data_IF_222610353508
#
_entry.id   IF_222610353508
#
_cell.length_a   1.000
_cell.length_b   1.000
_cell.length_c   1.000
_cell.angle_alpha   90.00
_cell.angle_beta   90.00
_cell.angle_gamma   90.00
#
_symmetry.space_group_name_H-M   'P 1'
#
loop_
_entity.id
_entity.type
_entity.pdbx_description
1 polymer ?
#
# COMPACT_ATOMS: atom_id res chain seq x y z
N UNK A 1 73.26 -26.68 49.71
CA UNK A 1 72.45 -25.64 49.93
C UNK A 1 71.48 -25.36 48.59
N UNK A 2 69.44 -25.37 49.48
CA UNK A 2 68.84 -25.22 48.33
C UNK A 2 68.52 -24.49 48.76
N UNK A 3 68.83 -23.14 47.32
CA UNK A 3 68.14 -21.59 47.27
C UNK A 3 66.60 -21.69 47.40
N UNK A 4 66.28 -21.06 48.08
CA UNK A 4 65.23 -20.36 48.38
C UNK A 4 65.12 -19.54 47.42
N UNK A 5 64.14 -19.58 46.18
CA UNK A 5 64.14 -18.25 45.87
C UNK A 5 62.80 -17.76 46.28
N UNK A 6 62.59 -16.58 46.87
CA UNK A 6 61.51 -16.21 47.30
C UNK A 6 61.04 -14.94 46.35
N UNK A 7 59.30 -14.69 46.47
CA UNK A 7 58.96 -14.64 45.88
C UNK A 7 59.10 -12.63 45.45
N UNK A 8 58.92 -12.29 44.29
CA UNK A 8 58.80 -10.67 44.40
C UNK A 8 58.00 -9.97 44.21
N UNK A 9 57.83 -8.95 44.69
CA UNK A 9 56.70 -7.72 44.58
C UNK A 9 56.12 -8.19 43.35
N UNK A 10 56.54 -8.06 42.36
CA UNK A 10 56.10 -8.31 40.62
C UNK A 10 55.57 -9.34 40.51
N UNK A 11 56.11 -10.40 41.21
CA UNK A 11 54.88 -11.57 41.07
C UNK A 11 54.27 -11.80 41.48
N UNK A 12 53.94 -11.66 42.76
CA UNK A 12 52.74 -11.20 43.47
C UNK A 12 51.54 -10.21 42.77
N UNK A 13 52.07 -9.28 41.84
CA UNK A 13 51.23 -8.13 41.40
C UNK A 13 50.82 -9.09 39.85
N UNK A 14 51.79 -9.55 39.54
CA UNK A 14 51.06 -10.34 38.03
C UNK A 14 50.22 -11.35 38.35
N UNK A 15 50.53 -12.35 39.58
CA UNK A 15 49.93 -13.49 40.10
C UNK A 15 48.38 -12.69 40.59
N UNK A 16 48.64 -11.67 41.27
CA UNK A 16 46.93 -11.44 41.53
C UNK A 16 46.23 -10.36 40.14
N UNK A 17 46.67 -9.79 39.02
CA UNK A 17 45.88 -9.58 37.82
C UNK A 17 45.52 -10.77 37.19
N UNK A 18 46.59 -11.49 37.51
CA UNK A 18 46.09 -12.95 36.09
C UNK A 18 44.75 -13.66 36.85
N UNK A 19 45.07 -13.78 38.56
CA UNK A 19 43.71 -14.30 39.22
C UNK A 19 42.58 -13.41 38.79
N UNK A 20 42.71 -12.13 38.86
CA UNK A 20 41.63 -11.16 38.82
C UNK A 20 40.95 -11.30 37.17
N UNK A 21 41.52 -11.38 36.27
CA UNK A 21 41.07 -11.92 34.96
C UNK A 21 40.19 -12.98 34.75
N UNK A 22 40.73 -14.01 35.38
CA UNK A 22 40.17 -15.08 35.23
C UNK A 22 38.85 -14.97 36.21
N UNK A 23 39.04 -14.36 37.78
CA UNK A 23 37.79 -14.22 37.78
C UNK A 23 36.50 -13.98 37.24
N UNK A 24 36.83 -12.58 36.41
CA UNK A 24 35.76 -11.74 35.39
C UNK A 24 35.41 -12.89 34.32
N UNK A 25 36.27 -13.96 33.72
CA UNK A 25 35.82 -14.55 33.06
C UNK A 25 34.92 -15.46 33.61
N UNK A 26 34.99 -16.35 34.94
CA UNK A 26 34.50 -17.39 35.11
C UNK A 26 32.74 -16.41 35.92
N UNK A 27 33.20 -15.53 36.36
CA UNK A 27 32.05 -14.38 36.52
C UNK A 27 31.06 -14.55 35.64
N UNK A 28 31.61 -13.90 34.32
CA UNK A 28 30.93 -13.18 33.23
C UNK A 28 29.86 -14.78 32.49
N UNK A 29 30.76 -16.12 33.00
CA UNK A 29 30.22 -17.42 32.13
C UNK A 29 29.39 -17.79 33.36
N UNK A 30 29.16 -17.51 34.31
CA UNK A 30 27.98 -17.94 35.54
C UNK A 30 26.74 -17.27 34.90
N UNK A 31 26.84 -15.85 35.03
CA UNK A 31 25.77 -14.78 34.52
C UNK A 31 25.04 -15.26 33.26
N UNK A 32 25.81 -15.93 31.73
CA UNK A 32 25.15 -16.27 31.11
C UNK A 32 24.80 -17.60 31.20
N UNK A 33 24.84 -18.68 32.72
CA UNK A 33 24.62 -20.02 32.45
C UNK A 33 23.04 -19.87 33.01
N UNK A 34 23.00 -18.75 33.80
CA UNK A 34 21.73 -17.87 34.86
C UNK A 34 20.90 -17.78 33.91
N UNK A 35 21.21 -16.84 33.05
CA UNK A 35 20.68 -16.12 31.95
C UNK A 35 19.97 -17.34 30.91
N UNK A 36 20.62 -18.43 30.19
CA UNK A 36 20.30 -18.93 29.75
C UNK A 36 19.27 -20.05 30.48
N UNK A 37 19.36 -20.63 31.96
CA UNK A 37 18.43 -21.44 32.54
C UNK A 37 17.38 -20.55 32.68
N UNK A 38 16.91 -19.17 33.01
CA UNK A 38 15.83 -18.88 33.58
C UNK A 38 14.82 -18.97 32.35
N UNK A 39 15.57 -18.56 31.15
CA UNK A 39 15.43 -18.73 29.85
C UNK A 39 14.33 -19.52 29.39
N UNK A 40 15.38 -20.87 29.97
CA UNK A 40 14.88 -22.26 29.63
C UNK A 40 13.47 -22.78 30.25
N UNK A 41 13.49 -22.00 31.70
CA UNK A 41 12.82 -22.22 32.51
C UNK A 41 11.27 -21.87 31.94
N UNK A 42 11.14 -20.49 31.70
CA UNK A 42 10.47 -19.24 31.57
C UNK A 42 9.76 -20.42 29.64
N UNK A 43 10.71 -20.94 29.26
CA UNK A 43 9.85 -21.52 27.96
C UNK A 43 9.11 -22.89 28.63
N UNK A 44 9.56 -23.69 29.20
CA UNK A 44 8.89 -24.57 29.62
C UNK A 44 7.54 -24.43 29.84
N UNK A 45 7.70 -23.39 31.14
CA UNK A 45 6.59 -23.00 31.67
C UNK A 45 5.47 -22.63 30.50
N UNK A 46 5.99 -21.54 29.63
CA UNK A 46 4.73 -21.53 28.66
C UNK A 46 4.24 -22.72 27.51
N UNK A 47 5.11 -23.26 27.06
CA UNK A 47 5.03 -24.87 26.66
C UNK A 47 4.06 -25.51 27.51
N UNK A 48 4.37 -25.62 28.85
CA UNK A 48 3.84 -26.72 29.78
C UNK A 48 1.61 -26.40 29.45
N UNK A 49 1.93 -24.51 29.85
CA UNK A 49 0.26 -23.60 29.72
C UNK A 49 0.10 -23.56 28.27
N UNK A 50 0.60 -24.35 27.64
CA UNK A 50 -0.02 -24.00 26.11
C UNK A 50 -0.38 -25.29 25.66
N UNK A 51 -0.19 -26.63 26.07
CA UNK A 51 -0.28 -27.83 26.44
C UNK A 51 -0.83 -28.03 27.14
N UNK A 52 -1.53 -27.63 28.17
CA UNK A 52 -2.71 -27.35 29.19
C UNK A 52 -3.99 -27.01 28.39
N UNK A 53 -3.82 -25.68 27.57
CA UNK A 53 -4.49 -25.38 27.07
C UNK A 53 -5.58 -26.10 25.85
N UNK A 54 -4.39 -26.92 25.22
CA UNK A 54 -4.79 -27.48 24.39
C UNK A 54 -5.61 -29.07 24.45
N UNK A 55 -5.13 -29.34 25.74
CA UNK A 55 -5.89 -30.61 26.66
C UNK A 55 -7.03 -30.04 27.26
N UNK A 56 -7.17 -28.47 27.40
CA UNK A 56 -8.70 -28.25 27.74
C UNK A 56 -9.51 -28.43 26.48
N UNK A 57 -8.98 -27.72 25.26
CA UNK A 57 -10.00 -27.69 24.01
C UNK A 57 -10.07 -29.33 23.57
N UNK A 58 -9.02 -30.20 23.52
CA UNK A 58 -9.20 -31.93 23.41
C UNK A 58 -10.35 -32.52 24.48
N UNK A 59 -10.71 -32.18 25.74
CA UNK A 59 -11.59 -32.50 26.20
C UNK A 59 -13.34 -32.03 26.24
N UNK A 60 -13.50 -31.12 24.97
CA UNK A 60 -14.37 -30.55 25.19
C UNK A 60 -15.18 -31.46 23.67
N UNK A 61 -16.61 -31.40 23.59
CA UNK A 61 -17.17 -31.85 22.79
C UNK A 61 -16.64 -30.84 20.97
N UNK A 62 -17.06 -31.66 20.09
CA UNK A 62 -16.68 -30.97 18.37
C UNK A 62 -17.50 -29.87 18.40
N UNK A 63 -18.42 -30.20 18.81
CA UNK A 63 -19.48 -28.35 18.73
C UNK A 63 -19.00 -27.59 20.08
N UNK A 64 -18.69 -27.49 20.97
CA UNK A 64 -17.81 -26.97 22.19
C UNK A 64 -16.56 -26.26 21.65
N UNK A 65 -15.92 -27.05 20.92
CA UNK A 65 -14.55 -26.23 20.92
C UNK A 65 -14.66 -24.89 19.54
N UNK A 66 -14.89 -23.81 20.32
CA UNK A 66 -14.67 -22.63 19.42
C UNK A 66 -14.11 -21.34 20.69
N UNK A 67 -13.85 -20.13 20.43
CA UNK A 67 -13.57 -19.66 21.07
C UNK A 67 -15.09 -18.06 21.74
N UNK A 68 -15.17 -17.96 22.60
CA UNK A 68 -15.97 -16.95 23.58
C UNK A 68 -16.12 -15.73 22.41
N UNK A 69 -16.76 -15.53 21.58
CA UNK A 69 -17.42 -14.26 20.71
C UNK A 69 -16.44 -14.02 19.46
N UNK A 70 -15.72 -15.84 18.85
CA UNK A 70 -15.39 -16.24 18.05
C UNK A 70 -16.24 -16.80 17.13
N UNK A 71 -14.96 -17.48 15.76
CA UNK A 71 -16.14 -17.99 15.06
C UNK A 71 -15.05 -19.49 14.11
N UNK A 72 -15.04 -20.64 15.00
CA UNK A 72 -16.28 -21.34 15.58
C UNK A 72 -17.06 -20.30 16.80
N UNK A 73 -17.83 -20.16 17.17
CA UNK A 73 -18.51 -19.64 18.65
C UNK A 73 -17.91 -21.01 19.93
N UNK A 74 -18.20 -20.73 20.90
CA UNK A 74 -17.61 -21.66 21.82
C UNK A 74 -17.21 -21.30 23.33
N UNK A 75 -16.92 -22.25 24.27
CA UNK A 75 -16.65 -21.86 25.57
C UNK A 75 -15.00 -21.66 25.73
N UNK A 76 -13.85 -21.74 24.91
CA UNK A 76 -12.92 -20.84 25.13
C UNK A 76 -12.67 -19.25 25.49
N UNK A 77 -11.68 -18.64 26.16
CA UNK A 77 -11.83 -17.24 26.04
C UNK A 77 -10.93 -17.14 25.04
N UNK A 78 -10.81 -16.23 24.34
CA UNK A 78 -9.75 -15.79 23.36
C UNK A 78 -8.47 -15.38 23.86
N UNK A 79 -8.38 -14.86 24.89
CA UNK A 79 -7.24 -14.24 25.88
C UNK A 79 -7.70 -14.67 27.39
N UNK A 80 -6.39 -15.29 28.32
CA UNK A 80 -6.51 -15.53 29.81
C UNK A 80 -5.20 -15.12 30.27
N UNK A 81 -4.71 -14.69 31.72
CA UNK A 81 -3.89 -14.21 31.92
C UNK A 81 -3.46 -15.15 32.90
N UNK A 82 -2.24 -16.08 33.47
CA UNK A 82 -1.88 -16.89 34.42
C UNK A 82 -0.37 -16.21 35.16
N UNK A 83 -0.22 -16.52 36.74
CA UNK A 83 0.77 -16.10 37.04
C UNK A 83 1.57 -17.21 37.61
N UNK A 84 2.52 -17.54 37.31
CA UNK A 84 3.58 -18.66 37.45
C UNK A 84 4.99 -18.57 37.72
N UNK A 85 5.20 -19.06 39.12
CA UNK A 85 6.61 -18.25 39.57
C UNK A 85 6.95 -16.97 39.55
N UNK A 86 5.79 -15.68 40.01
CA UNK A 86 5.87 -14.74 39.77
C UNK A 86 6.69 -14.07 38.50
N UNK A 87 5.72 -14.33 37.42
CA UNK A 87 5.96 -13.81 36.02
C UNK A 87 4.33 -14.53 35.39
N UNK A 88 4.20 -12.95 34.86
CA UNK A 88 2.93 -13.37 34.04
C UNK A 88 2.62 -13.33 32.78
N UNK A 89 1.87 -14.63 32.36
CA UNK A 89 1.83 -15.37 31.54
C UNK A 89 0.84 -14.69 30.31
N UNK A 90 0.38 -14.49 29.16
CA UNK A 90 -0.66 -14.13 28.55
C UNK A 90 -0.89 -15.22 27.83
N UNK A 91 -2.03 -15.73 27.68
CA UNK A 91 -2.68 -17.02 26.37
C UNK A 91 -3.19 -16.42 25.92
N UNK A 92 -2.88 -16.35 24.22
CA UNK A 92 -4.30 -15.89 23.60
C UNK A 92 -4.62 -17.63 22.91
N UNK A 93 -5.81 -17.91 22.61
CA UNK A 93 -6.29 -19.06 21.98
C UNK A 93 -7.11 -18.44 20.67
N UNK A 94 -6.67 -18.98 19.50
CA UNK A 94 -7.64 -18.64 18.21
C UNK A 94 -7.92 -19.94 17.82
N UNK A 95 -9.21 -20.20 17.29
CA UNK A 95 -9.83 -21.48 16.72
C UNK A 95 -10.66 -21.06 15.79
N UNK A 96 -10.36 -21.57 14.69
CA UNK A 96 -10.83 -21.15 13.17
C UNK A 96 -11.46 -22.99 12.68
N UNK A 97 -12.52 -22.77 11.97
CA UNK A 97 -12.67 -24.04 10.64
C UNK A 97 -11.39 -23.75 9.48
N UNK A 98 -11.06 -24.89 8.98
CA UNK A 98 -10.59 -25.16 7.93
C UNK A 98 -10.72 -25.56 6.71
N UNK A 99 -10.86 -25.29 5.68
CA UNK A 99 -11.27 -25.85 4.50
C UNK A 99 -9.63 -26.65 3.89
N UNK A 100 -9.71 -28.04 3.51
CA UNK A 100 -8.29 -28.98 3.74
C UNK A 100 -9.21 -29.22 2.19
N UNK A 101 -7.54 -29.16 1.21
CA UNK A 101 -7.78 -29.45 -0.24
C UNK A 101 -7.79 -31.14 -0.65
N UNK A 102 -7.71 -31.79 0.74
CA UNK A 102 -7.91 -33.07 0.00
C UNK A 102 -9.16 -33.89 -0.22
N UNK A 103 -10.44 -33.56 -0.01
CA UNK A 103 -11.53 -33.84 -0.91
C UNK A 103 -11.95 -32.30 -1.82
N UNK A 104 -11.04 -31.23 -1.76
CA UNK A 104 -11.35 -29.91 -3.25
C UNK A 104 -11.51 -28.75 -2.01
N UNK A 105 -11.34 -27.59 -2.77
CA UNK A 105 -11.60 -26.79 -1.74
C UNK A 105 -12.75 -26.11 -2.58
N UNK A 106 -13.74 -24.98 -1.44
CA UNK A 106 -14.89 -24.47 -2.13
C UNK A 106 -14.39 -23.72 -3.42
N UNK A 107 -15.11 -23.58 -4.34
CA UNK A 107 -16.81 -23.92 -4.08
C UNK A 107 -16.78 -25.61 -4.60
N UNK A 108 -15.75 -26.34 -5.14
CA UNK A 108 -15.97 -27.95 -5.57
C UNK A 108 -16.39 -28.30 -4.17
N UNK A 109 -15.99 -28.62 -3.14
CA UNK A 109 -16.22 -29.36 -1.68
C UNK A 109 -17.56 -28.30 -1.33
N UNK A 110 -18.55 -29.17 -0.82
CA UNK A 110 -20.17 -28.98 -0.75
C UNK A 110 -19.72 -28.35 1.06
N UNK A 111 -18.67 -28.92 1.70
CA UNK A 111 -18.48 -28.63 3.11
C UNK A 111 -17.35 -28.07 3.45
N UNK A 112 -17.29 -27.14 3.15
CA UNK A 112 -15.77 -26.00 3.69
C UNK A 112 -15.14 -25.95 4.76
N UNK A 113 -15.79 -26.59 5.74
CA UNK A 113 -15.44 -26.73 7.18
C UNK A 113 -14.97 -28.79 7.61
N UNK A 114 -14.04 -28.92 7.28
CA UNK A 114 -12.82 -30.44 7.51
C UNK A 114 -13.23 -30.66 8.85
N UNK A 115 -12.40 -29.67 9.24
CA UNK A 115 -11.90 -29.77 11.07
C UNK A 115 -11.51 -28.24 11.36
N UNK A 116 -11.76 -28.04 12.64
CA UNK A 116 -11.26 -26.88 13.80
C UNK A 116 -9.80 -26.98 13.67
N UNK A 117 -8.93 -25.81 13.56
CA UNK A 117 -7.74 -25.57 14.07
C UNK A 117 -7.38 -24.93 15.40
N UNK A 118 -6.87 -25.27 16.33
CA UNK A 118 -6.60 -24.16 17.33
C UNK A 118 -5.16 -23.79 17.43
N UNK A 119 -4.81 -22.39 17.27
CA UNK A 119 -3.53 -22.03 17.58
C UNK A 119 -3.65 -21.17 19.33
N UNK A 120 -2.74 -21.93 19.60
CA UNK A 120 -2.51 -21.02 21.43
C UNK A 120 -1.50 -20.71 21.44
N UNK A 121 -1.30 -19.22 21.75
CA UNK A 121 0.23 -18.50 22.22
C UNK A 121 0.22 -18.41 23.27
N UNK A 122 1.37 -18.69 23.74
CA UNK A 122 1.71 -17.95 25.39
C UNK A 122 2.78 -17.63 25.20
N UNK A 123 2.68 -16.31 25.51
CA UNK A 123 3.59 -15.05 25.35
C UNK A 123 3.93 -14.64 27.42
N UNK A 124 5.38 -13.77 27.54
CA UNK A 124 5.44 -13.58 28.43
C UNK A 124 6.55 -12.43 28.56
N UNK A 125 6.94 -11.27 28.98
CA UNK A 125 8.17 -10.61 29.00
C UNK A 125 9.44 -10.74 29.97
N UNK A 126 10.40 -10.51 29.27
CA UNK A 126 11.59 -10.83 29.88
C UNK A 126 12.73 -9.69 29.59
N UNK A 127 13.17 -9.36 30.60
CA UNK A 127 13.92 -7.81 30.16
C UNK A 127 13.56 -6.81 29.05
N UNK A 128 12.18 -6.64 29.43
CA UNK A 128 11.50 -5.46 28.33
C UNK A 128 11.59 -6.36 27.07
N UNK A 129 11.76 -7.32 26.69
CA UNK A 129 11.49 -7.93 25.47
C UNK A 129 10.75 -9.15 25.75
N UNK A 130 9.17 -9.19 24.76
CA UNK A 130 8.71 -9.91 24.43
C UNK A 130 8.77 -11.26 23.96
N UNK A 131 8.70 -12.52 24.46
CA UNK A 131 9.04 -13.63 23.95
C UNK A 131 7.43 -14.15 24.19
N UNK A 132 7.24 -15.92 22.81
CA UNK A 132 6.39 -16.40 22.80
C UNK A 132 6.58 -17.60 22.44
N UNK A 133 5.95 -19.08 22.83
CA UNK A 133 5.43 -19.96 22.16
C UNK A 133 4.29 -20.44 21.46
N UNK A 134 4.19 -21.03 20.59
CA UNK A 134 2.54 -20.89 19.34
C UNK A 134 2.71 -22.61 19.91
N UNK A 135 1.68 -23.34 19.89
CA UNK A 135 1.60 -24.51 19.57
C UNK A 135 0.09 -24.94 18.86
N UNK A 136 -0.22 -25.70 17.76
CA UNK A 136 -1.04 -25.63 16.85
C UNK A 136 -1.84 -27.81 16.87
N UNK A 137 -3.07 -27.61 17.06
CA UNK A 137 -3.96 -28.73 16.95
C UNK A 137 -4.81 -28.69 16.03
N UNK A 138 -5.16 -29.61 15.61
CA UNK A 138 -6.49 -29.69 14.68
C UNK A 138 -7.79 -30.90 15.01
N UNK A 139 -8.56 -30.46 15.10
CA UNK A 139 -9.83 -31.34 15.53
C UNK A 139 -10.97 -31.77 14.97
N UNK A 140 -10.88 -32.59 14.28
CA UNK A 140 -11.71 -33.11 13.26
C UNK A 140 -13.63 -34.07 13.83
N UNK A 141 -14.68 -33.78 13.03
CA UNK A 141 -15.69 -34.26 13.41
C UNK A 141 -15.30 -35.55 13.76
N UNK A 142 -16.25 -36.10 14.48
CA UNK A 142 -16.35 -37.64 14.90
C UNK A 142 -17.21 -38.66 14.00
N UNK A 143 -17.93 -37.68 12.88
CA UNK A 143 -18.53 -38.43 11.52
C UNK A 143 -18.47 -37.61 10.43
N UNK A 144 -19.20 -37.74 9.48
CA UNK A 144 -18.54 -36.77 8.03
C UNK A 144 -19.02 -35.22 8.40
N UNK A 145 -18.16 -34.48 8.09
CA UNK A 145 -18.71 -33.16 8.14
C UNK A 145 -20.30 -32.90 8.53
N UNK A 146 -20.04 -31.69 9.07
CA UNK A 146 -21.20 -30.78 9.33
C UNK A 146 -21.70 -29.86 8.96
N UNK A 147 -22.85 -29.25 8.54
CA UNK A 147 -22.78 -27.92 7.69
C UNK A 147 -22.86 -26.89 8.52
N UNK A 148 -21.95 -26.02 8.64
CA UNK A 148 -21.58 -24.85 9.70
C UNK A 148 -22.47 -23.98 9.31
N UNK A 149 -23.14 -23.74 10.41
CA UNK A 149 -23.92 -22.58 10.26
C UNK A 149 -23.01 -20.67 9.72
N UNK A 150 -23.96 -20.03 8.97
CA UNK A 150 -22.98 -18.92 8.25
C UNK A 150 -22.80 -19.21 6.71
N UNK A 151 -22.11 -18.75 6.34
CA UNK A 151 -21.41 -18.15 4.96
C UNK A 151 -19.99 -18.93 4.39
N UNK A 152 -19.65 -19.78 4.09
CA UNK A 152 -17.89 -19.44 3.93
C UNK A 152 -17.59 -17.71 2.26
N UNK A 153 -16.21 -17.47 3.03
CA UNK A 153 -15.95 -16.46 2.56
C UNK A 153 -14.33 -17.09 2.04
N UNK A 154 -14.32 -16.98 0.46
CA UNK A 154 -13.03 -17.65 -0.10
C UNK A 154 -12.37 -16.34 -0.74
N UNK A 155 -10.87 -15.93 -0.64
CA UNK A 155 -10.74 -15.01 -1.38
C UNK A 155 -9.16 -15.91 -2.52
N UNK A 156 -8.66 -15.30 -3.50
CA UNK A 156 -8.00 -15.47 -4.42
C UNK A 156 -7.22 -14.26 -4.65
N UNK A 157 -6.06 -14.34 -3.79
CA UNK A 157 -5.42 -12.58 -4.29
C UNK A 157 -4.06 -13.21 -5.31
N UNK A 158 -4.11 -12.55 -7.11
CA UNK A 158 -3.29 -12.58 -7.85
C UNK A 158 -2.50 -11.20 -8.17
N UNK A 159 -1.06 -11.57 -8.78
CA UNK A 159 -0.88 -10.50 -9.27
C UNK A 159 -1.58 -10.00 -10.62
N UNK A 160 -1.66 -8.60 -10.35
CA UNK A 160 -2.78 -8.05 -11.53
C UNK A 160 -1.96 -8.19 -13.13
N UNK A 161 -0.10 -7.91 -12.72
CA UNK A 161 0.09 -8.39 -14.49
C UNK A 161 0.45 -9.52 -14.86
N UNK A 162 1.19 -10.19 -13.74
CA UNK A 162 1.32 -12.00 -14.27
C UNK A 162 0.73 -12.55 -14.48
N UNK A 163 -0.58 -12.28 -13.21
CA UNK A 163 -1.52 -13.51 -13.21
C UNK A 163 -1.20 -14.21 -12.28
N UNK A 164 -0.40 -14.46 -11.74
CA UNK A 164 0.24 -15.35 -10.84
C UNK A 164 -0.14 -15.18 -9.25
N UNK A 165 -0.38 -16.20 -8.30
CA UNK A 165 -0.93 -16.10 -7.18
C UNK A 165 -0.29 -15.86 -6.57
N UNK A 166 -0.55 -15.19 -5.29
CA UNK A 166 0.38 -13.91 -4.45
C UNK A 166 0.00 -14.99 -3.24
N UNK A 167 1.30 -15.72 -3.06
CA UNK A 167 1.61 -16.12 -1.41
C UNK A 167 1.36 -15.36 -0.78
N UNK A 168 0.96 -15.68 1.01
CA UNK A 168 1.09 -15.20 2.40
C UNK A 168 1.13 -13.49 1.99
N UNK A 169 0.13 -13.10 1.14
CA UNK A 169 -0.78 -12.08 1.40
C UNK A 169 -1.61 -11.67 2.76
N UNK A 170 -1.34 -10.80 3.59
CA UNK A 170 -2.05 -10.45 4.58
C UNK A 170 -3.70 -9.82 3.87
N UNK A 171 -4.86 -10.58 4.51
CA UNK A 171 -6.17 -10.55 4.41
C UNK A 171 -6.53 -10.03 5.50
N UNK A 172 -7.17 -8.84 5.57
CA UNK A 172 -8.30 -8.40 6.75
C UNK A 172 -9.18 -8.57 6.95
N UNK A 173 -10.63 -8.91 7.10
CA UNK A 173 -11.94 -9.49 7.39
C UNK A 173 -12.35 -8.63 8.18
N UNK A 174 -13.44 -7.40 8.05
CA UNK A 174 -13.84 -6.71 9.21
C UNK A 174 -15.26 -6.64 8.86
N UNK A 175 -16.29 -6.75 9.84
CA UNK A 175 -17.47 -6.91 9.99
C UNK A 175 -18.48 -6.66 11.33
N UNK A 176 -18.30 -5.24 11.84
CA UNK A 176 -19.09 -5.07 12.58
C UNK A 176 -20.63 -4.56 13.50
N UNK A 177 -21.09 -5.13 12.06
CA UNK A 177 -22.73 -5.10 11.90
C UNK A 177 -23.47 -6.58 12.54
N UNK A 178 -22.93 -7.31 12.75
CA UNK A 178 -22.93 -9.29 12.66
C UNK A 178 -22.82 -9.26 14.27
N UNK A 179 -23.45 -10.17 14.95
CA UNK A 179 -22.94 -10.86 16.13
C UNK A 179 -22.42 -11.92 15.62
N UNK A 180 -21.40 -13.09 16.63
CA UNK A 180 -20.53 -12.00 16.74
C UNK A 180 -19.67 -11.04 16.08
N UNK A 181 -19.13 -9.66 16.37
CA UNK A 181 -18.41 -9.03 15.24
C UNK A 181 -17.16 -9.90 14.60
N UNK A 182 -16.89 -9.63 13.59
CA UNK A 182 -15.77 -10.43 12.80
C UNK A 182 -14.90 -9.37 12.29
N UNK A 183 -14.09 -9.79 13.25
CA UNK A 183 -12.35 -9.17 13.22
C UNK A 183 -10.95 -9.78 12.87
N UNK A 184 -11.13 -10.27 11.46
CA UNK A 184 -10.01 -11.24 11.49
C UNK A 184 -8.63 -10.85 10.62
N UNK A 185 -7.63 -11.51 11.08
CA UNK A 185 -6.12 -11.35 10.41
C UNK A 185 -5.80 -12.31 9.76
N UNK A 186 -5.61 -12.13 8.33
CA UNK A 186 -4.99 -13.78 8.63
C UNK A 186 -4.18 -13.81 6.89
N UNK A 187 -3.69 -14.85 6.11
CA UNK A 187 -3.01 -14.63 5.41
C UNK A 187 -3.09 -15.94 3.97
N UNK A 188 -2.99 -15.73 2.87
CA UNK A 188 -3.33 -16.72 1.90
C UNK A 188 -1.93 -17.52 1.98
N UNK A 189 -2.26 -18.88 1.08
CA UNK A 189 -1.55 -19.92 1.14
C UNK A 189 -0.75 -19.61 -0.06
N UNK A 190 0.06 -20.52 -0.45
CA UNK A 190 1.03 -20.43 -1.15
C UNK A 190 0.55 -20.97 -2.75
N UNK A 191 -0.74 -21.17 -3.23
CA UNK A 191 -2.13 -20.52 -3.90
C UNK A 191 -2.60 -19.30 -4.48
N UNK A 192 -2.39 -18.33 -2.88
CA UNK A 192 -3.10 -17.04 -3.04
C UNK A 192 -4.17 -17.33 -2.44
N UNK A 193 -4.60 -18.29 -2.29
CA UNK A 193 -6.22 -18.88 -1.39
C UNK A 193 -6.40 -18.47 -0.02
N UNK A 194 -7.33 -18.42 0.37
CA UNK A 194 -7.41 -17.80 1.59
C UNK A 194 -9.49 -18.43 1.91
N UNK A 195 -9.68 -19.38 2.86
CA UNK A 195 -11.17 -20.07 2.84
C UNK A 195 -10.93 -19.81 4.06
N UNK A 196 -12.51 -18.95 5.36
CA UNK A 196 -13.47 -18.85 6.04
C UNK A 196 -14.40 -19.49 6.13
N UNK A 197 -15.08 -20.40 6.19
CA UNK A 197 -16.46 -20.93 6.93
C UNK A 197 -17.10 -20.88 7.91
N UNK A 198 -18.26 -20.69 8.27
CA UNK A 198 -18.83 -20.02 9.63
C UNK A 198 -19.21 -18.56 10.02
N UNK A 199 -18.85 -17.85 8.89
CA UNK A 199 -18.93 -15.84 9.06
C UNK A 199 -20.32 -16.35 8.94
N UNK A 200 -21.35 -14.93 9.25
CA UNK A 200 -22.36 -14.09 9.88
C UNK A 200 -22.25 -13.53 8.14
N UNK A 201 -24.07 -13.95 8.02
CA UNK A 201 -24.42 -13.75 6.82
C UNK A 201 -24.59 -11.81 6.69
N UNK A 202 -24.14 -11.36 5.62
CA UNK A 202 -23.92 -9.77 6.18
C UNK A 202 -23.81 -9.57 4.19
N UNK A 203 -24.04 -8.05 3.80
CA UNK A 203 -23.53 -7.74 2.73
C UNK A 203 -22.94 -6.38 3.06
N UNK A 204 -21.91 -6.58 4.42
CA UNK A 204 -20.92 -5.43 4.94
C UNK A 204 -19.43 -5.88 5.33
N UNK A 205 -19.12 -6.79 4.91
CA UNK A 205 -17.58 -7.31 4.61
C UNK A 205 -16.96 -6.43 4.19
N UNK A 206 -15.63 -5.74 4.74
CA UNK A 206 -15.02 -4.60 4.65
C UNK A 206 -13.32 -5.83 4.60
N UNK A 207 -12.83 -6.10 3.24
CA UNK A 207 -11.86 -6.26 2.94
C UNK A 207 -10.22 -6.13 3.01
N UNK A 208 -9.67 -6.45 3.35
CA UNK A 208 -8.05 -5.39 2.98
C UNK A 208 -7.31 -6.29 2.83
N UNK A 209 -6.56 -6.17 1.44
CA UNK A 209 -5.32 -7.34 1.12
C UNK A 209 -4.67 -6.87 0.98
N UNK A 210 -3.07 -7.03 1.44
CA UNK A 210 -1.58 -6.34 1.38
C UNK A 210 -0.70 -7.43 1.42
N UNK A 211 0.53 -6.81 0.70
CA UNK A 211 1.46 -8.01 0.79
C UNK A 211 2.74 -7.01 0.84
N UNK A 212 3.81 -6.94 1.10
CA UNK A 212 5.03 -6.63 1.04
C UNK A 212 5.59 -6.30 -0.46
N UNK A 213 5.85 -5.12 -0.96
CA UNK A 213 5.80 -4.38 -1.93
C UNK A 213 5.19 -4.45 -2.89
N UNK A 214 3.88 -4.75 -2.66
CA UNK A 214 2.71 -4.62 -3.29
C UNK A 214 1.63 -3.30 -2.93
N UNK A 215 0.56 -2.79 -3.55
CA UNK A 215 0.03 -2.03 -3.46
C UNK A 215 -1.45 -2.67 -2.73
N UNK A 216 -2.01 -1.55 -1.57
CA UNK A 216 -3.32 -2.29 -1.08
C UNK A 216 -4.53 -2.61 -2.11
N UNK A 217 -4.96 -3.38 -1.99
CA UNK A 217 -6.88 -3.48 -2.46
C UNK A 217 -7.70 -3.85 -1.16
N UNK A 218 -8.65 -3.03 -1.45
CA UNK A 218 -9.81 -2.66 -0.33
C UNK A 218 -10.81 -2.44 -0.88
N UNK A 219 -11.80 -3.30 -0.33
CA UNK A 219 -13.24 -3.24 -0.72
C UNK A 219 -13.83 -1.66 0.23
N UNK A 220 -15.02 -1.06 -0.32
CA UNK A 220 -16.01 0.00 -0.02
C UNK A 220 -17.22 -0.15 -0.03
N UNK A 221 -18.04 0.50 1.27
CA UNK A 221 -19.38 0.61 1.48
C UNK A 221 -19.63 1.65 0.30
N UNK A 222 -20.81 2.06 -0.34
CA UNK A 222 -21.39 2.81 -1.16
C UNK A 222 -21.79 3.79 -0.47
N UNK A 223 -21.74 5.17 -0.85
CA UNK A 223 -22.64 6.10 -0.04
C UNK A 223 -23.07 7.21 -1.37
N UNK A 224 -23.73 8.57 -0.94
CA UNK A 224 -24.39 9.82 -1.24
C UNK A 224 -23.04 10.06 -2.49
N UNK A 225 -21.96 9.75 -2.13
CA UNK A 225 -20.63 10.76 -2.57
C UNK A 225 -19.94 9.52 -3.49
N UNK A 226 -20.18 7.96 -3.58
CA UNK A 226 -18.87 7.17 -3.97
C UNK A 226 -20.01 6.12 -3.79
N UNK A 227 -19.65 5.13 -5.31
CA UNK A 227 -20.27 3.98 -5.38
C UNK A 227 -19.10 3.35 -6.07
N UNK A 228 -18.87 1.80 -5.43
CA UNK A 228 -17.63 1.49 -5.51
C UNK A 228 -18.21 0.71 -6.98
N UNK A 229 -16.97 -0.09 -8.28
CA UNK A 229 -17.29 -0.73 -8.79
C UNK A 229 -16.73 -2.08 -7.70
N UNK A 230 -18.15 -2.74 -8.93
CA UNK A 230 -18.15 -4.32 -8.23
C UNK A 230 -17.19 -5.13 -7.52
N UNK A 231 -16.20 -5.19 -8.18
CA UNK A 231 -14.80 -5.60 -7.36
C UNK A 231 -14.04 -4.70 -5.95
N UNK A 232 -14.50 -3.38 -5.91
CA UNK A 232 -14.18 -2.62 -4.51
C UNK A 232 -15.39 -2.30 -3.71
N UNK A 233 -16.35 -2.97 -4.14
CA UNK A 233 -18.06 -3.20 -3.56
C UNK A 233 -17.80 -3.96 -2.13
N UNK A 234 -18.34 -3.71 -1.12
CA UNK A 234 -18.25 -4.60 0.29
C UNK A 234 -18.64 -5.90 -0.19
N UNK A 235 -17.80 -7.07 0.52
CA UNK A 235 -18.39 -8.93 0.26
C UNK A 235 -19.74 -8.76 0.96
N UNK A 236 -20.66 -9.76 0.16
CA UNK A 236 -22.20 -10.09 0.71
C UNK A 236 -21.57 -11.86 0.79
N UNK A 237 -21.88 -11.91 2.00
CA UNK A 237 -22.37 -13.52 2.55
C UNK A 237 -23.68 -13.85 2.61
N UNK A 238 -23.93 -14.88 1.94
CA UNK A 238 -25.53 -15.99 2.59
C UNK A 238 -25.32 -16.77 3.92
N UNK A 239 -26.12 -17.22 4.12
CA UNK A 239 -26.37 -18.12 4.99
C UNK A 239 -26.48 -19.89 4.51
N UNK A 240 -25.32 -20.36 4.68
CA UNK A 240 -25.39 -21.74 3.70
C UNK A 240 -24.64 -21.54 2.08
N UNK A 241 -23.89 -20.49 2.08
CA UNK A 241 -23.39 -20.40 0.34
C UNK A 241 -22.05 -19.99 0.34
N UNK A 242 -21.53 -19.96 -0.54
CA UNK A 242 -19.92 -19.43 -0.73
C UNK A 242 -19.67 -18.59 -1.59
N UNK A 243 -18.93 -17.62 -1.08
CA UNK A 243 -19.00 -16.36 -1.57
C UNK A 243 -17.16 -16.54 -1.81
N UNK A 244 -16.91 -16.40 -3.56
CA UNK A 244 -15.78 -15.98 -4.22
C UNK A 244 -15.54 -14.78 -4.20
N UNK A 245 -14.21 -14.21 -3.88
CA UNK A 245 -13.65 -12.99 -4.35
C UNK A 245 -12.18 -12.91 -4.70
N UNK A 246 -12.17 -12.24 -5.87
CA UNK A 246 -10.82 -12.26 -6.82
C UNK A 246 -10.21 -10.56 -6.23
N UNK A 247 -8.92 -10.62 -5.92
CA UNK A 247 -8.25 -9.74 -5.30
C UNK A 247 -7.05 -9.55 -6.49
N UNK A 248 -6.81 -8.27 -6.95
CA UNK A 248 -5.94 -8.22 -7.98
C UNK A 248 -5.37 -6.98 -7.28
N UNK A 249 -4.10 -7.71 -6.91
CA UNK A 249 -3.14 -6.36 -6.21
C UNK A 249 -1.43 -6.23 -7.04
N UNK A 250 -1.11 -5.16 -6.99
CA UNK A 250 -0.07 -4.99 -8.32
C UNK A 250 1.39 -4.29 -7.43
N UNK A 251 2.83 -4.71 -8.25
CA UNK A 251 3.85 -4.52 -7.58
C UNK A 251 3.70 -3.10 -7.68
N UNK A 252 4.05 -1.87 -6.47
CA UNK A 252 4.24 -1.06 -6.16
C UNK A 252 5.26 -0.12 -7.29
N UNK A 253 5.22 1.16 -7.51
CA UNK A 253 6.58 2.21 -8.40
C UNK A 253 6.68 3.79 -7.59
N UNK A 254 7.34 4.22 -8.20
CA UNK A 254 8.14 5.14 -7.70
C UNK A 254 7.75 6.02 -8.28
N UNK A 255 7.37 7.78 -8.33
CA UNK A 255 7.37 8.80 -9.25
C UNK A 255 7.75 9.69 -8.78
N UNK A 256 9.16 10.16 -9.27
CA UNK A 256 9.29 11.30 -9.21
C UNK A 256 9.16 12.49 -9.73
N UNK A 257 9.48 13.65 -9.09
CA UNK A 257 8.50 14.99 -9.74
C UNK A 257 9.81 16.21 -9.55
N UNK A 258 10.14 16.43 -10.60
CA UNK A 258 11.14 17.80 -10.26
C UNK A 258 10.34 18.91 -11.17
N UNK A 259 10.79 20.12 -10.57
CA UNK A 259 10.28 21.28 -10.74
C UNK A 259 11.34 22.35 -10.93
N UNK A 260 11.20 22.98 -12.29
CA UNK A 260 12.22 23.98 -12.81
C UNK A 260 11.45 25.39 -13.63
N UNK A 261 12.43 25.79 -13.60
CA UNK A 261 11.93 27.17 -14.66
C UNK A 261 12.59 26.50 -16.35
N UNK A 262 12.42 27.45 -17.27
CA UNK A 262 12.40 27.60 -18.54
C UNK A 262 14.06 27.40 -18.77
N UNK A 263 14.57 27.62 -18.36
CA UNK A 263 16.20 27.40 -18.45
C UNK A 263 16.73 26.13 -17.61
N UNK A 264 15.71 25.52 -17.06
CA UNK A 264 16.25 24.32 -16.58
C UNK A 264 16.83 24.30 -14.97
N UNK A 265 16.81 25.36 -14.41
CA UNK A 265 17.28 25.71 -12.85
C UNK A 265 16.05 25.05 -12.25
N UNK A 266 15.91 24.37 -10.79
CA UNK A 266 15.45 23.88 -10.14
C UNK A 266 14.45 25.37 -9.25
N UNK A 267 13.05 25.13 -9.37
CA UNK A 267 12.13 25.63 -8.41
C UNK A 267 11.56 25.20 -7.28
N UNK A 268 11.89 25.34 -5.76
CA UNK A 268 12.11 24.78 -4.61
C UNK A 268 10.72 24.71 -4.36
N UNK A 269 9.68 24.27 -3.86
CA UNK A 269 8.32 24.58 -2.58
C UNK A 269 7.54 24.58 -3.52
N UNK A 270 7.29 24.25 -4.85
CA UNK A 270 6.30 23.97 -5.43
C UNK A 270 5.54 23.42 -4.76
N UNK A 271 4.22 23.52 -4.74
CA UNK A 271 2.97 23.46 -4.27
C UNK A 271 1.78 22.55 -5.73
N UNK A 272 1.70 21.13 -5.26
CA UNK A 272 0.85 20.37 -5.91
C UNK A 272 -0.06 19.28 -5.54
N UNK A 273 -1.34 19.34 -6.34
CA UNK A 273 -2.22 17.95 -5.98
C UNK A 273 -2.03 17.06 -6.90
N UNK A 274 -2.35 15.82 -6.24
CA UNK A 274 -2.03 14.41 -7.08
C UNK A 274 -2.96 13.66 -6.74
N UNK A 275 -3.71 13.02 -8.14
CA UNK A 275 -4.85 12.15 -8.03
C UNK A 275 -4.74 11.06 -9.15
N UNK A 276 -5.06 9.67 -8.64
CA UNK A 276 -5.19 8.76 -9.43
C UNK A 276 -4.43 7.67 -8.99
N UNK A 277 -4.15 6.38 -9.94
CA UNK A 277 -3.89 5.22 -9.27
C UNK A 277 -5.07 4.55 -9.69
N UNK A 278 -5.70 3.49 -8.73
CA UNK A 278 -6.68 2.65 -9.39
C UNK A 278 -8.07 3.52 -9.45
N UNK A 279 -8.78 3.68 -10.35
CA UNK A 279 -9.95 3.77 -10.64
C UNK A 279 -10.86 2.81 -9.50
N UNK A 280 -11.83 3.07 -8.53
CA UNK A 280 -12.15 2.20 -7.07
C UNK A 280 -13.68 2.49 -7.54
N UNK A 281 -14.35 3.29 -7.91
CA UNK A 281 -15.77 3.65 -8.29
C UNK A 281 -16.12 4.83 -8.87
N UNK A 282 -17.21 5.16 -8.57
CA UNK A 282 -17.98 7.28 -9.09
C UNK A 282 -18.80 7.59 -8.37
N UNK A 283 -17.90 8.59 -8.51
CA UNK A 283 -19.52 9.75 -7.92
C UNK A 283 -20.72 10.04 -8.17
N UNK A 284 -21.39 9.47 -7.49
CA UNK A 284 -23.03 9.33 -7.99
C UNK A 284 -23.78 10.93 -8.57
N UNK A 285 -23.01 11.65 -8.43
CA UNK A 285 -23.90 13.04 -8.46
C UNK A 285 -23.36 13.72 -9.54
N UNK A 286 -22.08 13.21 -10.09
CA UNK A 286 -21.31 13.99 -11.51
C UNK A 286 -20.61 12.95 -12.31
N UNK A 287 -20.58 11.42 -12.24
CA UNK A 287 -20.24 10.46 -12.82
C UNK A 287 -18.85 10.83 -12.76
N UNK A 288 -17.89 11.34 -12.35
CA UNK A 288 -16.35 11.18 -12.08
C UNK A 288 -15.68 10.17 -11.40
N UNK A 289 -14.81 9.76 -11.87
CA UNK A 289 -14.14 8.65 -11.21
C UNK A 289 -13.12 9.00 -9.81
N UNK A 290 -13.57 8.41 -8.93
CA UNK A 290 -12.84 7.91 -7.89
C UNK A 290 -11.70 7.38 -7.84
N UNK A 291 -10.60 7.54 -7.60
CA UNK A 291 -9.23 7.30 -7.43
C UNK A 291 -8.75 6.74 -6.08
N UNK A 292 -8.12 5.48 -6.05
CA UNK A 292 -7.22 5.31 -4.80
C UNK A 292 -6.26 6.04 -4.30
N UNK A 293 -5.41 6.69 -4.72
CA UNK A 293 -5.13 7.69 -4.59
C UNK A 293 -5.50 9.19 -4.31
N UNK A 294 -5.84 10.32 -3.51
CA UNK A 294 -6.09 11.44 -3.66
C UNK A 294 -5.12 12.37 -2.52
N UNK A 295 -4.52 13.32 -3.04
CA UNK A 295 -3.31 14.16 -2.02
C UNK A 295 -3.36 15.27 -2.27
N UNK A 296 -3.89 16.55 -1.62
CA UNK A 296 -3.86 17.61 -1.61
C UNK A 296 -2.61 18.14 -1.28
N UNK A 297 -2.32 19.05 -1.20
CA UNK A 297 -0.66 19.61 -0.63
C UNK A 297 0.76 18.98 -0.85
N UNK A 298 0.72 18.16 -1.93
CA UNK A 298 2.50 18.10 -1.95
C UNK A 298 3.31 19.10 -2.34
N UNK A 299 4.34 19.23 -1.92
CA UNK A 299 5.36 20.03 -2.20
C UNK A 299 6.64 19.35 -2.57
N UNK A 300 7.34 20.11 -3.39
CA UNK A 300 8.97 19.98 -3.51
C UNK A 300 9.52 20.24 -3.04
N UNK A 301 10.89 19.84 -2.81
CA UNK A 301 12.02 20.44 -1.72
C UNK A 301 12.76 21.25 -1.70
N UNK A 302 13.88 21.73 -1.31
CA UNK A 302 14.67 22.59 -1.67
C UNK A 302 15.36 22.60 -2.87
N UNK A 303 15.29 21.83 -4.01
CA UNK A 303 15.85 21.27 -4.95
C UNK A 303 15.12 20.88 -5.57
N UNK A 304 13.83 21.24 -5.63
CA UNK A 304 12.29 21.05 -6.57
C UNK A 304 12.30 19.84 -6.66
N UNK A 305 12.58 18.40 -6.14
CA UNK A 305 12.50 17.51 -6.02
C UNK A 305 11.30 16.80 -5.14
N UNK A 306 10.22 16.04 -5.27
CA UNK A 306 9.39 14.84 -4.53
C UNK A 306 9.35 14.02 -5.31
N UNK A 307 9.88 12.72 -4.13
CA UNK A 307 9.81 12.00 -4.51
C UNK A 307 8.32 10.92 -3.48
N UNK A 308 7.58 10.33 -4.48
CA UNK A 308 6.18 9.70 -4.19
C UNK A 308 6.46 8.50 -4.43
N UNK A 309 6.70 7.40 -3.26
CA UNK A 309 7.26 5.81 -3.14
C UNK A 309 5.54 5.25 -2.97
N UNK A 310 5.82 3.78 -3.06
CA UNK A 310 4.27 2.96 -2.89
C UNK A 310 3.20 3.26 -3.55
N UNK A 311 3.61 3.54 -5.09
CA UNK A 311 1.99 4.29 -5.57
C UNK A 311 1.76 2.51 -6.86
N UNK A 312 0.65 3.11 -6.55
CA UNK A 312 -0.40 1.69 -7.74
C UNK A 312 -0.07 2.25 -8.56
N UNK A 313 0.21 1.17 -10.04
CA UNK A 313 0.01 1.44 -11.23
C UNK A 313 -1.16 2.02 -11.76
N UNK A 314 -1.28 2.48 -12.64
CA UNK A 314 -2.70 3.98 -13.23
C UNK A 314 -2.45 5.03 -13.32
N UNK A 315 -3.55 5.73 -13.77
CA UNK A 315 -3.26 7.11 -14.23
C UNK A 315 -3.41 8.14 -13.51
N UNK A 316 -2.67 8.95 -13.28
CA UNK A 316 -2.13 10.40 -12.35
C UNK A 316 -2.32 11.26 -13.06
N UNK A 317 -3.03 12.29 -12.75
CA UNK A 317 -3.22 13.75 -12.86
C UNK A 317 -2.61 14.92 -11.81
N UNK A 318 -1.60 15.71 -12.29
CA UNK A 318 -1.34 16.81 -11.10
C UNK A 318 -1.83 17.91 -11.82
N UNK A 319 -1.68 18.54 -10.91
CA UNK A 319 -2.41 20.13 -10.91
C UNK A 319 -1.36 20.75 -9.89
N UNK A 320 -0.49 21.98 -10.70
CA UNK A 320 0.01 22.94 -9.67
C UNK A 320 -0.90 24.13 -8.68
N UNK A 321 -0.79 23.99 -7.57
CA UNK A 321 -1.87 24.86 -6.56
C UNK A 321 -0.72 26.43 -7.08
N UNK A 322 0.50 26.57 -7.32
CA UNK A 322 1.17 27.77 -7.05
C UNK A 322 -0.20 28.81 -7.86
N UNK A 323 0.37 29.92 -6.86
CA UNK A 323 -0.43 31.40 -7.13
C UNK A 323 0.98 32.03 -7.62
N UNK A 324 1.82 32.05 -7.79
CA UNK A 324 3.14 32.74 -8.25
C UNK A 324 3.53 31.82 -9.77
N UNK A 325 3.45 30.45 -10.20
CA UNK A 325 3.90 29.85 -11.16
C UNK A 325 3.12 29.09 -11.69
N UNK A 326 3.30 29.38 -13.11
CA UNK A 326 2.25 28.27 -14.17
C UNK A 326 3.03 27.79 -14.97
N UNK A 327 2.26 26.32 -15.13
CA UNK A 327 2.76 25.39 -16.39
C UNK A 327 3.08 25.70 -17.16
N UNK A 328 4.00 25.46 -18.12
CA UNK A 328 4.50 25.60 -18.98
C UNK A 328 4.60 24.11 -20.11
N UNK A 329 5.27 22.97 -19.39
CA UNK A 329 5.50 21.97 -20.15
C UNK A 329 5.12 20.92 -18.53
N UNK A 330 4.88 19.56 -18.81
CA UNK A 330 4.28 18.96 -20.04
C UNK A 330 2.53 19.71 -20.04
N UNK A 331 1.94 18.86 -20.64
CA UNK A 331 0.58 18.95 -21.09
C UNK A 331 -0.01 17.98 -19.56
N UNK A 332 -0.36 18.43 -18.57
CA UNK A 332 -1.38 18.14 -17.01
C UNK A 332 -2.40 17.53 -17.92
N UNK A 333 -3.44 18.37 -18.97
CA UNK A 333 -4.37 17.08 -19.17
C UNK A 333 -4.65 15.67 -19.67
N UNK A 334 -3.12 15.53 -19.91
CA UNK A 334 -2.61 14.14 -19.77
C UNK A 334 -2.59 13.66 -18.52
N UNK A 335 -3.18 12.20 -18.41
CA UNK A 335 -2.18 11.70 -17.37
C UNK A 335 -0.79 11.26 -17.47
N UNK A 336 0.25 10.88 -16.06
CA UNK A 336 0.85 10.12 -16.35
C UNK A 336 0.69 8.76 -16.00
N UNK A 337 0.72 8.00 -16.84
CA UNK A 337 0.74 6.33 -16.98
C UNK A 337 2.13 5.95 -15.92
N UNK A 338 1.37 5.49 -14.67
CA UNK A 338 2.74 4.42 -14.40
C UNK A 338 2.33 2.83 -14.51
N UNK A 339 3.43 2.75 -14.94
CA UNK A 339 3.42 0.82 -15.02
C UNK A 339 3.35 0.35 -13.37
N UNK A 340 3.53 -1.43 -13.55
CA UNK A 340 3.95 -1.92 -11.82
C UNK A 340 5.21 -1.93 -12.16
N UNK A 341 6.15 -2.14 -11.12
CA UNK A 341 7.40 -2.40 -11.09
C UNK A 341 8.24 -0.98 -11.22
N UNK A 342 7.84 -0.29 -11.46
CA UNK A 342 8.19 0.81 -12.46
C UNK A 342 8.76 2.02 -11.67
N UNK A 343 9.87 2.85 -12.40
CA UNK A 343 10.24 4.40 -11.62
C UNK A 343 10.14 4.96 -12.91
N UNK A 344 8.98 6.09 -12.66
CA UNK A 344 8.53 6.85 -13.85
C UNK A 344 9.10 8.55 -12.66
N UNK A 345 9.73 9.39 -14.23
CA UNK A 345 10.16 10.86 -13.96
C UNK A 345 8.81 11.74 -14.53
N UNK A 346 8.69 12.92 -13.84
CA UNK A 346 8.10 13.62 -14.83
C UNK A 346 8.70 15.40 -14.16
N UNK A 347 9.24 16.03 -15.21
CA UNK A 347 9.90 17.24 -14.98
C UNK A 347 8.96 18.06 -15.38
N UNK A 348 7.89 19.48 -14.59
CA UNK A 348 7.21 20.01 -14.30
C UNK A 348 8.05 21.85 -14.35
N UNK A 349 7.77 21.99 -15.82
CA UNK A 349 8.50 22.95 -16.30
C UNK A 349 7.75 24.70 -15.92
N UNK A 350 7.93 25.40 -14.89
CA UNK A 350 6.89 26.47 -14.87
C UNK A 350 7.90 27.81 -15.24
N UNK A 351 7.01 29.07 -14.84
CA UNK A 351 6.85 30.32 -15.22
C UNK A 351 6.49 31.16 -14.40
N UNK A 352 6.87 32.52 -14.00
CA UNK A 352 5.60 33.01 -13.48
C UNK A 352 4.82 33.70 -13.75
N UNK A 353 3.83 34.28 -12.88
CA UNK A 353 2.23 34.40 -13.41
C UNK A 353 2.34 35.84 -13.56
N UNK A 354 3.55 36.51 -13.26
CA UNK A 354 3.41 37.99 -13.58
C UNK A 354 4.59 38.78 -14.82
N UNK A 355 4.82 37.69 -15.56
CA UNK A 355 5.61 38.18 -16.77
C UNK A 355 5.07 37.26 -17.98
N UNK A 356 4.65 38.76 -19.03
CA UNK A 356 4.08 38.23 -20.54
C UNK A 356 4.61 36.79 -21.06
N UNK A 357 3.47 35.97 -20.93
CA UNK A 357 4.31 34.75 -21.74
C UNK A 357 2.93 34.03 -22.53
N UNK A 358 3.16 33.25 -23.34
CA UNK A 358 1.73 33.02 -24.10
C UNK A 358 2.05 31.39 -24.17
N UNK A 359 1.78 30.36 -23.08
CA UNK A 359 1.51 29.23 -23.59
C UNK A 359 0.54 28.90 -24.82
N UNK A 360 0.78 28.22 -25.36
CA UNK A 360 -0.13 28.01 -26.93
C UNK A 360 -0.05 26.68 -26.71
N UNK A 361 -1.21 25.49 -26.82
CA UNK A 361 -1.62 24.20 -26.96
C UNK A 361 -2.55 24.43 -28.19
N UNK A 362 -1.82 23.60 -29.10
CA UNK A 362 -2.39 23.07 -30.59
C UNK A 362 -2.64 21.64 -30.72
N UNK A 363 -3.83 21.26 -30.71
CA UNK A 363 -4.65 20.39 -31.24
C UNK A 363 -5.12 19.83 -32.53
N UNK A 364 -5.37 18.37 -32.74
CA UNK A 364 -6.36 18.01 -33.89
C UNK A 364 -7.72 18.14 -33.13
N UNK A 365 -8.02 19.02 -33.87
CA UNK A 365 -9.83 18.86 -33.83
C UNK A 365 -10.79 17.77 -33.47
N UNK A 366 -10.04 16.80 -34.77
CA UNK A 366 -10.54 15.10 -34.57
C UNK A 366 -10.23 14.42 -33.33
N UNK A 367 -9.05 14.23 -33.20
CA UNK A 367 -8.80 13.29 -32.24
C UNK A 367 -8.14 13.83 -30.46
N UNK A 368 -8.48 15.08 -30.67
CA UNK A 368 -8.09 16.16 -29.08
C UNK A 368 -6.25 15.63 -29.09
N UNK A 369 -5.76 15.27 -29.92
CA UNK A 369 -4.50 15.06 -29.77
C UNK A 369 -3.55 16.25 -29.82
N UNK A 370 -2.27 16.48 -29.34
CA UNK A 370 -1.60 17.71 -29.15
C UNK A 370 -0.70 17.46 -30.35
N UNK A 371 -0.64 18.29 -31.01
CA UNK A 371 0.07 18.59 -32.75
C UNK A 371 1.44 18.86 -32.61
N UNK A 372 2.56 17.77 -32.86
CA UNK A 372 3.54 18.32 -32.94
C UNK A 372 4.43 18.71 -34.10
N UNK A 373 5.21 19.57 -33.83
CA UNK A 373 5.94 20.74 -35.03
C UNK A 373 4.78 21.32 -35.54
N UNK A 374 4.03 21.94 -34.85
CA UNK A 374 2.96 22.95 -35.68
C UNK A 374 3.62 24.26 -35.41
N UNK A 375 3.40 24.79 -36.52
CA UNK A 375 4.36 26.50 -36.63
C UNK A 375 3.40 27.26 -35.78
N UNK A 376 4.00 28.09 -34.75
CA UNK A 376 2.81 29.00 -34.77
C UNK A 376 3.84 30.25 -34.40
N UNK A 377 2.89 31.59 -35.18
CA UNK A 377 3.90 32.81 -35.56
C UNK A 377 3.14 33.76 -34.52
N UNK A 378 3.89 34.33 -33.74
CA UNK A 378 3.15 35.46 -32.91
C UNK A 378 3.94 36.71 -33.40
N UNK A 379 2.94 37.72 -33.61
CA UNK A 379 3.58 38.89 -34.46
C UNK A 379 2.65 40.02 -34.01
N UNK A 380 3.19 41.34 -34.23
CA UNK A 380 3.15 42.96 -34.08
C UNK A 380 3.75 43.62 -34.69
N UNK A 381 3.90 45.09 -34.82
CA UNK A 381 4.80 45.98 -34.92
C UNK A 381 6.56 45.85 -34.46
N UNK A 382 6.37 45.17 -33.03
CA UNK A 382 7.59 45.47 -32.42
C UNK A 382 8.19 43.98 -32.24
N UNK A 383 7.44 42.91 -32.68
CA UNK A 383 7.47 41.43 -32.12
C UNK A 383 7.29 40.47 -33.18
N UNK A 384 8.05 39.50 -33.78
CA UNK A 384 7.57 38.60 -34.75
C UNK A 384 8.93 37.05 -34.91
N UNK A 385 7.79 36.75 -33.87
CA UNK A 385 8.71 35.09 -33.22
C UNK A 385 7.83 34.27 -33.81
N UNK A 386 8.54 33.21 -34.61
CA UNK A 386 7.86 31.64 -34.98
C UNK A 386 8.72 30.42 -33.83
N UNK A 387 7.59 29.89 -33.26
CA UNK A 387 7.93 28.89 -32.42
C UNK A 387 7.50 27.23 -32.86
N UNK A 388 8.10 26.30 -32.56
CA UNK A 388 7.52 25.08 -33.31
C UNK A 388 6.66 24.33 -31.92
N UNK A 389 5.80 23.94 -31.54
CA UNK A 389 5.02 22.73 -30.66
C UNK A 389 5.77 21.84 -30.63
N UNK A 390 5.98 21.24 -29.16
CA UNK A 390 6.82 20.17 -28.73
C UNK A 390 5.50 19.18 -29.07
N UNK A 391 6.11 17.76 -28.55
CA UNK A 391 5.53 16.51 -28.54
C UNK A 391 3.80 16.63 -27.92
N UNK A 392 3.84 16.88 -26.60
CA UNK A 392 2.56 17.50 -26.39
C UNK A 392 1.49 18.54 -26.93
N UNK A 393 2.45 19.28 -28.27
CA UNK A 393 1.19 20.04 -28.88
C UNK A 393 1.71 21.63 -28.30
N UNK A 394 2.64 22.15 -27.19
CA UNK A 394 2.95 23.10 -26.57
C UNK A 394 3.63 23.77 -27.36
N UNK A 395 3.47 25.29 -27.62
CA UNK A 395 4.75 26.21 -28.13
C UNK A 395 4.60 27.38 -26.79
N UNK A 396 5.80 27.73 -26.81
CA UNK A 396 5.94 28.89 -25.43
C UNK A 396 6.64 29.91 -26.30
N UNK A 397 6.06 30.96 -25.70
CA UNK A 397 6.56 32.42 -25.73
C UNK A 397 7.13 33.73 -24.91
N UNK A 398 7.63 34.24 -24.40
CA UNK A 398 8.90 34.03 -25.69
C UNK A 398 9.61 33.08 -25.98
N UNK A 399 9.60 32.61 -26.96
CA UNK A 399 10.70 31.14 -27.41
C UNK A 399 12.48 31.36 -27.17
N UNK A 400 12.77 32.79 -27.12
CA UNK A 400 14.03 32.62 -27.14
C UNK A 400 14.11 34.63 -25.85
N UNK A 401 15.55 35.18 -26.30
CA UNK A 401 15.71 35.39 -25.38
C UNK A 401 15.31 37.43 -25.70
N UNK A 402 13.97 37.22 -26.48
CA UNK A 402 12.99 38.09 -27.00
C UNK A 402 12.42 38.63 -25.36
N UNK A 403 12.09 39.79 -25.53
CA UNK A 403 11.14 39.99 -24.53
C UNK A 403 9.83 40.28 -24.64
N UNK A 404 8.87 39.60 -24.51
CA UNK A 404 7.61 39.79 -24.94
C UNK A 404 6.71 40.68 -23.81
N UNK A 405 5.87 41.55 -24.57
CA UNK A 405 5.55 42.44 -23.81
C UNK A 405 3.85 42.42 -23.36
N UNK A 406 3.34 42.80 -22.61
CA UNK A 406 1.79 42.99 -22.52
C UNK A 406 1.26 43.65 -23.38
N UNK A 407 0.07 43.36 -24.52
CA UNK A 407 -0.67 43.81 -25.37
C UNK A 407 -1.23 42.60 -26.28
N UNK A 408 -1.17 43.66 -27.49
CA UNK A 408 -2.44 42.96 -28.71
C UNK A 408 -1.25 42.18 -29.82
N UNK A 409 -1.43 41.37 -29.75
CA UNK A 409 -0.66 40.56 -30.95
C UNK A 409 -1.41 39.87 -32.46
N UNK A 410 -1.08 39.36 -33.14
CA UNK A 410 -1.71 38.07 -34.21
C UNK A 410 -0.82 37.09 -33.87
N UNK A 411 -1.45 36.17 -33.88
CA UNK A 411 -1.43 34.70 -34.01
C UNK A 411 -1.89 33.71 -35.05
N UNK A 412 -1.11 33.08 -35.59
CA UNK A 412 -1.08 32.54 -36.65
C UNK A 412 -0.54 31.13 -36.25
N UNK A 413 -1.48 29.76 -36.27
CA UNK A 413 -0.75 28.46 -36.41
C UNK A 413 -1.10 27.61 -38.00
N UNK A 414 -0.19 27.26 -38.31
CA UNK A 414 0.11 26.51 -39.64
C UNK A 414 0.69 25.07 -38.98
N UNK A 415 0.09 24.23 -40.24
CA UNK A 415 0.80 22.66 -39.83
C UNK A 415 0.24 21.88 -41.14
N UNK A 416 1.60 21.39 -41.74
CA UNK A 416 1.09 20.33 -43.14
C UNK A 416 -0.11 19.59 -42.78
N UNK A 417 -1.17 19.67 -43.50
CA UNK A 417 -1.90 18.62 -43.88
C UNK A 417 -3.37 19.19 -42.63
N UNK A 418 -3.28 20.60 -42.42
CA UNK A 418 -3.96 21.17 -41.92
C UNK A 418 -4.76 22.59 -42.32
N UNK A 419 -6.00 23.02 -42.23
CA UNK A 419 -6.17 23.98 -42.37
C UNK A 419 -5.69 25.29 -41.43
N UNK A 420 -5.38 26.05 -41.75
CA UNK A 420 -4.17 27.33 -40.61
C UNK A 420 -5.52 27.84 -40.42
N UNK A 421 -4.41 28.39 -38.89
CA UNK A 421 -5.93 29.30 -37.83
C UNK A 421 -4.75 30.73 -37.91
N UNK A 422 -5.98 31.29 -37.99
CA UNK A 422 -5.46 32.94 -37.86
C UNK A 422 -6.48 33.97 -36.95
N UNK A 423 -5.94 34.73 -35.61
CA UNK A 423 -6.63 35.29 -34.85
C UNK A 423 -5.73 36.57 -34.36
N UNK A 424 -6.85 36.98 -33.74
CA UNK A 424 -5.91 38.09 -32.31
C UNK A 424 -5.70 37.39 -31.36
N UNK A 425 -4.21 38.01 -30.74
CA UNK A 425 -4.56 37.24 -29.33
C UNK A 425 -3.73 38.25 -28.30
N UNK A 426 -4.22 38.56 -27.23
CA UNK A 426 -4.14 39.67 -25.96
C UNK A 426 -3.08 39.05 -25.29
N UNK A 427 -1.78 39.19 -24.80
CA UNK A 427 -0.93 39.08 -23.49
C UNK A 427 -1.34 39.74 -22.32
N UNK A 428 -1.54 39.28 -21.54
CA UNK A 428 -1.91 39.64 -20.17
C UNK A 428 -0.80 39.05 -19.13
N UNK A 429 0.40 39.24 -18.78
CA UNK A 429 0.96 38.61 -18.12
C UNK A 429 0.68 37.09 -18.47
N UNK A 430 1.09 35.83 -17.87
CA UNK A 430 0.83 34.82 -18.17
C UNK A 430 -0.54 34.45 -19.24
N UNK A 431 -0.56 33.97 -19.84
CA UNK A 431 -1.56 33.81 -21.03
C UNK A 431 -2.18 32.41 -21.73
N UNK A 432 -2.88 31.97 -21.42
CA UNK A 432 -3.13 30.44 -21.87
C UNK A 432 -3.99 30.42 -23.23
N UNK A 433 -3.64 29.56 -23.96
CA UNK A 433 -4.77 29.29 -25.63
C UNK A 433 -4.28 28.09 -26.36
N UNK A 434 -5.53 27.92 -26.22
CA UNK A 434 -5.74 26.36 -26.93
C UNK A 434 -6.26 26.95 -28.65
N UNK A 435 -5.81 26.23 -29.43
CA UNK A 435 -6.19 26.53 -30.78
C UNK A 435 -6.13 25.03 -31.53
N UNK A 436 -7.32 24.56 -31.98
CA UNK A 436 -7.52 23.13 -32.32
C UNK A 436 -7.99 23.37 -33.83
N UNK A 437 -6.55 22.72 -35.05
CA UNK A 437 -7.00 22.83 -36.02
C UNK A 437 -7.25 21.68 -36.85
N UNK A 438 -7.93 21.76 -38.00
CA UNK A 438 -9.00 20.78 -38.54
C UNK A 438 -8.15 20.17 -39.73
N UNK A 439 -8.21 18.79 -40.18
CA UNK A 439 -7.39 17.95 -40.74
C UNK A 439 -8.21 18.84 -41.93
N UNK A 440 -7.34 18.91 -43.33
CA UNK A 440 -7.40 18.94 -44.78
C UNK A 440 -8.17 17.35 -45.27
N UNK A 441 -9.16 17.29 -46.24
CA UNK A 441 -9.47 16.07 -46.68
C UNK A 441 -8.56 16.11 -47.86
#
# INVERSE_FOLDING_TARGET
MKNKNGFTFIDVLVGTALLVIVMVGIFGAFQLLFKVLFQSQSKIVALSLANEQIEIIRNLSYQDIGSQGGIPAGQIPQTREEEVNNRLYAIATEIIYVDDPFDGLSPEDESAADYKKARVEVSWSEHNLNKSVVLMANFSPPNLESEVGGGTLSLYVNDSQSGQAVANAQAEIINDQVEPAVYLITATDDNGWLSRPGLPPSDAYEIHVSQTGYDEHRTYSASATFDPEPEYSHGQLVEGDKTIRYFLIAKVSVINVKTVDDQNEPLSFIPFTLKGGRAIGLNPADDSVVYSYERDELITDDNGQKQLNQMSPGEYYFEVTSSAYAVLTPNLERPLIVEADSQQSIVLTLAPMDEPRLRLLVKDASTDKGLFKANARLYNQNYDKVCQTNEDGIAVFPFDEADLANGDYNLSVSKAGYQDYQTSQTIDYFTERTVELTPLE
#
